data_IF_260363568280
#
_entry.id   IF_260363568280
#
_cell.length_a   1.000
_cell.length_b   1.000
_cell.length_c   1.000
_cell.angle_alpha   90.00
_cell.angle_beta   90.00
_cell.angle_gamma   90.00
#
_symmetry.space_group_name_H-M   'P 1'
#
loop_
_entity.id
_entity.type
_entity.pdbx_description
1 polymer ?
#
# COMPACT_ATOMS: atom_id res chain seq x y z
N UNK A 1 12.41 13.23 -20.67
CA UNK A 1 11.17 12.60 -20.08
C UNK A 1 10.73 13.53 -19.39
N UNK A 2 9.25 13.79 -19.59
CA UNK A 2 8.41 14.91 -18.92
C UNK A 2 7.73 13.80 -17.87
N UNK A 3 8.01 14.35 -16.76
CA UNK A 3 7.41 13.75 -15.83
C UNK A 3 6.12 14.38 -14.84
N UNK A 4 5.83 15.53 -15.58
CA UNK A 4 4.87 16.71 -14.79
C UNK A 4 3.47 15.73 -15.00
N UNK A 5 2.98 14.85 -16.00
CA UNK A 5 1.81 14.25 -15.76
C UNK A 5 2.03 13.41 -14.12
N UNK A 6 2.70 12.48 -14.14
CA UNK A 6 3.02 12.04 -12.83
C UNK A 6 3.00 12.91 -11.18
N UNK A 7 4.05 14.27 -11.32
CA UNK A 7 3.58 14.60 -10.62
C UNK A 7 2.25 15.24 -10.50
N UNK A 8 1.39 15.51 -11.28
CA UNK A 8 -0.39 16.22 -11.37
C UNK A 8 -1.03 14.94 -10.37
N UNK A 9 -0.41 13.88 -11.13
CA UNK A 9 -1.75 12.68 -10.37
C UNK A 9 -1.38 12.13 -9.13
N UNK A 10 0.00 12.78 -8.74
CA UNK A 10 0.47 12.18 -6.92
C UNK A 10 -0.24 13.70 -6.23
N UNK A 11 -0.11 14.70 -6.88
CA UNK A 11 -1.16 15.89 -6.07
C UNK A 11 -2.31 15.38 -6.15
N UNK A 12 -3.10 15.49 -7.10
CA UNK A 12 -4.35 14.90 -7.53
C UNK A 12 -4.46 13.67 -6.16
N UNK A 13 -4.17 12.63 -6.17
CA UNK A 13 -4.23 11.76 -5.17
C UNK A 13 -3.79 12.14 -3.87
N UNK A 14 -3.09 13.33 -3.40
CA UNK A 14 -3.30 13.99 -2.07
C UNK A 14 -4.14 15.10 -2.13
N UNK A 15 -4.76 15.43 -2.78
CA UNK A 15 -6.10 16.54 -2.80
C UNK A 15 -7.57 15.64 -2.49
N UNK A 16 -7.16 14.25 -3.17
CA UNK A 16 -8.43 13.48 -3.07
C UNK A 16 -8.85 12.47 -1.56
N UNK A 17 -7.27 11.91 -1.83
CA UNK A 17 -7.32 11.10 -0.14
C UNK A 17 -7.11 11.97 1.30
N UNK A 18 -6.38 13.12 1.28
CA UNK A 18 -5.86 14.10 2.50
C UNK A 18 -4.60 13.66 2.64
N UNK A 19 -4.04 13.33 2.02
CA UNK A 19 -2.67 12.60 2.59
C UNK A 19 -1.82 13.97 2.32
N UNK A 20 -0.86 14.18 2.95
CA UNK A 20 0.22 15.27 2.81
C UNK A 20 0.98 14.90 2.15
N UNK A 21 0.99 13.70 1.29
CA UNK A 21 2.58 13.32 0.06
C UNK A 21 1.75 12.05 -0.60
N UNK A 22 2.19 11.96 -1.50
CA UNK A 22 1.88 10.67 -2.54
C UNK A 22 3.48 10.03 -3.35
N UNK A 23 3.77 9.00 -3.61
CA UNK A 23 4.60 8.58 -4.14
C UNK A 23 3.81 7.39 -5.27
N UNK A 24 4.15 7.77 -6.35
CA UNK A 24 3.61 6.52 -7.34
C UNK A 24 4.79 5.37 -7.53
N UNK A 25 3.97 4.37 -7.47
CA UNK A 25 4.90 2.99 -7.76
C UNK A 25 4.38 2.25 -9.02
N UNK A 26 5.08 1.20 -9.77
CA UNK A 26 5.12 0.53 -10.71
C UNK A 26 3.84 -0.51 -10.30
N UNK A 27 3.37 -0.77 -9.19
CA UNK A 27 2.90 -1.72 -8.28
C UNK A 27 2.58 -1.22 -6.85
N UNK A 28 1.17 -2.02 -6.27
CA UNK A 28 0.71 -1.86 -5.07
C UNK A 28 2.46 -2.88 -3.87
N UNK A 29 2.41 -4.11 -4.97
CA UNK A 29 3.37 -4.83 -4.04
C UNK A 29 4.42 -4.01 -4.21
N UNK A 30 5.51 -3.38 -4.89
CA UNK A 30 6.05 -2.52 -4.42
C UNK A 30 5.87 -0.79 -4.19
N UNK A 31 5.32 -1.07 -4.02
CA UNK A 31 4.89 0.31 -2.76
C UNK A 31 4.49 -0.31 -1.27
N UNK A 32 4.14 -2.00 -1.01
CA UNK A 32 5.00 -2.51 0.19
C UNK A 32 6.25 -2.61 0.33
N UNK A 33 7.54 -2.70 -0.35
CA UNK A 33 8.42 -3.22 0.21
C UNK A 33 9.09 -2.04 0.19
N UNK A 34 8.62 -1.00 -0.50
CA UNK A 34 9.45 0.42 -0.52
C UNK A 34 9.16 0.91 1.30
N UNK A 35 7.71 0.81 2.20
CA UNK A 35 7.56 1.14 2.83
C UNK A 35 7.81 0.07 4.34
N UNK A 36 8.01 -1.40 3.67
CA UNK A 36 8.78 -2.04 5.12
C UNK A 36 10.24 -1.86 5.00
N UNK A 37 11.36 -1.46 3.65
CA UNK A 37 12.50 -0.76 3.56
C UNK A 37 12.77 0.08 4.37
N UNK A 38 11.91 1.47 3.83
CA UNK A 38 12.34 2.69 4.94
C UNK A 38 11.89 2.64 6.13
N UNK A 39 10.83 1.64 6.47
CA UNK A 39 10.27 1.64 8.20
C UNK A 39 11.57 0.53 9.06
N UNK A 40 12.17 0.06 8.03
CA UNK A 40 13.29 -1.31 8.34
C UNK A 40 12.71 -2.18 9.75
N UNK A 41 11.43 -2.83 8.66
CA UNK A 41 10.62 -2.96 9.90
C UNK A 41 11.14 -4.77 9.49
N UNK A 42 11.23 -5.34 11.21
CA UNK A 42 11.77 -6.82 11.25
C UNK A 42 10.70 -7.75 11.61
N UNK A 43 9.54 -7.31 11.86
CA UNK A 43 8.54 -8.62 12.22
C UNK A 43 7.21 -8.00 12.13
N UNK A 44 6.31 -8.62 11.87
CA UNK A 44 4.93 -8.42 11.58
C UNK A 44 3.69 -9.09 11.64
N UNK A 45 2.62 -8.94 12.57
CA UNK A 45 1.69 -9.86 12.31
C UNK A 45 0.30 -9.24 10.83
N UNK A 46 -0.01 -10.61 10.16
CA UNK A 46 -0.84 -10.33 9.02
C UNK A 46 -2.25 -11.43 8.88
N UNK A 47 -3.06 -11.04 8.44
CA UNK A 47 -4.44 -12.06 8.46
C UNK A 47 -3.51 -12.89 7.26
N UNK A 48 -4.37 -14.53 7.36
CA UNK A 48 -3.90 -15.69 6.72
C UNK A 48 -4.37 -15.38 5.53
N UNK A 49 -5.63 -14.93 4.97
CA UNK A 49 -6.54 -14.68 3.50
C UNK A 49 -5.96 -13.57 3.00
N UNK A 50 -4.87 -13.09 2.52
CA UNK A 50 -4.24 -11.96 1.84
C UNK A 50 -3.91 -11.99 -0.02
N UNK A 51 -3.45 -11.56 -0.85
CA UNK A 51 -3.09 -12.06 -2.39
C UNK A 51 -1.27 -12.44 -1.49
N UNK A 52 -1.35 -13.14 -2.45
CA UNK A 52 0.51 -14.24 -1.93
C UNK A 52 1.18 -13.14 -2.05
N UNK A 53 1.47 -12.00 -3.28
CA UNK A 53 2.46 -11.39 -3.42
C UNK A 53 3.03 -10.62 -2.18
N UNK A 54 2.19 -10.04 -1.26
CA UNK A 54 2.26 -9.99 0.19
C UNK A 54 3.16 -10.71 0.64
N UNK A 55 2.70 -11.77 0.87
CA UNK A 55 3.68 -12.43 1.80
C UNK A 55 4.90 -12.54 1.41
N UNK A 56 5.00 -12.79 -0.15
CA UNK A 56 6.15 -13.37 -0.44
C UNK A 56 7.27 -11.95 -0.48
N UNK A 57 6.87 -10.59 -0.38
CA UNK A 57 7.59 -9.57 -0.06
C UNK A 57 8.02 -9.44 1.10
N UNK A 58 7.35 -9.63 2.03
CA UNK A 58 8.53 -10.35 3.68
C UNK A 58 9.02 -11.65 3.34
N UNK A 59 8.85 -12.55 2.52
CA UNK A 59 9.72 -13.59 2.74
C UNK A 59 11.00 -13.04 2.25
N UNK A 60 11.17 -12.64 1.28
CA UNK A 60 12.42 -11.96 0.39
C UNK A 60 12.75 -10.49 0.94
N UNK A 61 12.59 -9.67 2.10
CA UNK A 61 13.23 -9.46 3.14
C UNK A 61 13.46 -9.54 4.35
N UNK A 62 13.20 -11.41 4.35
CA UNK A 62 13.59 -12.07 5.79
C UNK A 62 13.03 -10.95 6.61
N UNK A 63 11.52 -10.84 6.82
CA UNK A 63 10.73 -10.34 7.62
C UNK A 63 10.13 -11.58 8.32
N UNK A 64 9.74 -11.47 9.58
CA UNK A 64 9.11 -12.63 10.41
C UNK A 64 7.79 -12.32 10.21
N UNK A 65 7.11 -13.11 9.90
CA UNK A 65 5.47 -12.97 10.10
C UNK A 65 4.73 -14.08 10.87
N UNK A 66 3.97 -13.32 11.85
CA UNK A 66 2.78 -14.19 12.55
C UNK A 66 1.37 -13.78 11.62
N UNK A 67 1.11 -15.47 11.78
CA UNK A 67 -0.44 -15.14 10.90
C UNK A 67 -1.80 -14.94 11.86
N UNK A 68 -2.52 -14.65 11.63
CA UNK A 68 -3.94 -14.19 12.74
C UNK A 68 -4.67 -14.80 11.79
N UNK A 69 -5.88 -14.80 12.66
CA UNK A 69 -7.61 -15.67 11.67
C UNK A 69 -8.57 -13.93 11.38
N UNK A 70 -7.83 -13.24 11.83
CA UNK A 70 -8.49 -11.30 11.72
C UNK A 70 -9.15 -11.29 10.45
N UNK A 71 -10.26 -11.42 10.43
CA UNK A 71 -11.15 -11.00 8.80
C UNK A 71 -10.71 -9.46 8.89
N UNK A 72 -10.69 -9.43 7.45
CA UNK A 72 -10.57 -8.11 7.05
C UNK A 72 -11.34 -7.67 5.50
N UNK A 73 -11.55 -6.22 5.25
CA UNK A 73 -12.32 -5.60 4.64
C UNK A 73 -11.69 -4.70 3.95
N UNK A 74 -11.57 -4.69 2.66
CA UNK A 74 -10.72 -3.57 1.97
C UNK A 74 -9.35 -2.99 1.91
N UNK A 75 -8.94 -2.97 3.36
CA UNK A 75 -7.59 -2.84 3.47
C UNK A 75 -6.93 -3.70 5.05
N UNK A 76 -6.19 -4.06 5.29
CA UNK A 76 -5.51 -4.26 6.71
C UNK A 76 -4.49 -3.68 7.08
N UNK A 77 -3.78 -3.84 8.25
CA UNK A 77 -2.59 -3.17 8.47
C UNK A 77 -1.79 -4.40 8.92
N UNK A 78 -0.56 -4.14 8.73
CA UNK A 78 1.08 -5.21 9.21
C UNK A 78 1.33 -4.69 10.31
N UNK A 79 0.43 -5.63 11.16
CA UNK A 79 0.72 -4.98 12.73
C UNK A 79 1.76 -5.49 13.16
N UNK A 80 2.32 -4.16 13.90
CA UNK A 80 3.92 -3.51 14.48
C UNK A 80 4.44 -2.64 13.39
N UNK A 81 3.98 -1.94 12.65
CA UNK A 81 4.21 -1.09 11.80
C UNK A 81 3.07 -0.06 11.37
N UNK A 82 3.36 1.02 10.97
CA UNK A 82 2.41 2.15 10.14
C UNK A 82 2.17 1.71 9.21
N UNK A 83 2.38 0.56 7.99
CA UNK A 83 2.11 0.38 7.15
C UNK A 83 0.87 -0.72 6.96
N UNK A 84 -0.48 -0.15 5.77
CA UNK A 84 -1.48 -0.75 5.52
C UNK A 84 -1.62 -0.95 3.76
N UNK A 85 -2.21 -2.32 3.68
CA UNK A 85 -2.18 -2.34 2.14
C UNK A 85 -3.61 -2.16 2.32
N UNK A 86 -3.75 -0.99 1.30
CA UNK A 86 -4.64 -0.46 1.13
C UNK A 86 -5.21 -0.77 -0.45
N UNK A 87 -4.80 -2.07 -1.30
CA UNK A 87 -4.97 -2.63 -2.68
C UNK A 87 -6.14 -2.34 -3.29
N UNK A 88 -7.47 -2.62 -1.86
CA UNK A 88 -8.95 -2.70 -2.07
C UNK A 88 -9.71 -2.07 -1.71
N UNK A 89 -8.94 -0.56 -1.06
CA UNK A 89 -9.70 1.13 -0.77
C UNK A 89 -9.09 2.09 -1.50
N UNK A 90 -9.89 3.04 -2.29
CA UNK A 90 -10.51 4.04 -2.75
C UNK A 90 -11.02 4.90 -2.44
N UNK A 91 -11.12 5.68 -1.73
CA UNK A 91 -11.86 7.19 -1.13
C UNK A 91 -11.69 7.95 -0.60
N UNK A 92 -12.41 9.25 -0.96
CA UNK A 92 -12.25 10.60 -0.63
C UNK A 92 -11.97 10.36 0.79
N UNK A 93 -11.16 11.48 1.41
CA UNK A 93 -10.63 11.57 2.84
C UNK A 93 -9.89 10.25 3.70
N UNK A 94 -9.57 8.95 3.18
CA UNK A 94 -9.12 8.02 3.60
C UNK A 94 -7.74 8.30 4.30
N UNK A 95 -7.10 9.46 4.17
CA UNK A 95 -5.64 9.61 4.81
C UNK A 95 -6.32 9.42 6.12
N UNK A 96 -4.95 8.46 7.15
CA UNK A 96 -4.80 8.58 8.44
C UNK A 96 -3.77 9.60 8.75
N UNK A 97 -3.83 9.98 9.98
CA UNK A 97 -1.99 10.46 9.85
C UNK A 97 -1.38 9.85 10.59
N UNK A 98 -0.06 9.48 9.99
CA UNK A 98 0.76 8.89 10.40
C UNK A 98 1.09 7.59 9.74
N UNK A 99 0.17 6.97 8.89
CA UNK A 99 -0.29 5.56 8.43
C UNK A 99 0.19 6.32 6.85
N UNK A 100 1.28 4.97 6.47
CA UNK A 100 1.36 4.49 5.67
C UNK A 100 0.98 3.73 4.52
N UNK A 101 -0.05 4.44 3.53
CA UNK A 101 -1.44 3.53 2.83
C UNK A 101 -1.00 3.30 1.53
N UNK A 102 -0.71 1.88 1.06
CA UNK A 102 -0.65 1.57 0.05
C UNK A 102 -1.38 0.95 -0.93
N UNK A 103 -1.98 1.77 -2.11
CA UNK A 103 -2.61 1.92 -3.51
C UNK A 103 -2.27 0.65 -4.33
N UNK A 104 -3.20 0.49 -5.39
CA UNK A 104 -3.30 -0.58 -6.68
C UNK A 104 -4.22 0.00 -7.48
N UNK A 105 -4.00 0.09 -8.48
CA UNK A 105 -4.50 0.43 -9.78
C UNK A 105 -4.77 -0.29 -10.91
N UNK A 106 -4.60 -1.62 -10.36
CA UNK A 106 -5.00 -2.72 -11.36
C UNK A 106 -6.07 -3.08 -11.86
N UNK A 107 -6.31 -3.64 -13.15
CA UNK A 107 -7.45 -3.87 -13.69
C UNK A 107 -9.38 -4.01 -12.70
N UNK A 108 -8.77 -4.67 -11.55
CA UNK A 108 -9.86 -4.93 -10.60
C UNK A 108 -10.19 -3.80 -9.30
N UNK A 109 -9.38 -2.83 -9.27
CA UNK A 109 -9.40 -2.00 -8.58
C UNK A 109 -10.09 -1.05 -8.52
N UNK A 110 -10.57 0.21 -7.16
CA UNK A 110 -11.44 1.09 -7.93
C UNK A 110 -11.27 2.23 -8.68
N UNK A 111 -10.18 2.54 -8.50
CA UNK A 111 -9.72 3.49 -9.98
C UNK A 111 -8.51 2.59 -10.73
N UNK A 112 -8.93 2.29 -11.54
CA UNK A 112 -8.46 0.76 -12.50
C UNK A 112 -7.73 2.06 -13.70
N UNK A 113 -6.68 1.69 -13.46
CA UNK A 113 -5.88 2.17 -14.88
C UNK A 113 -4.74 1.59 -15.74
N UNK A 114 -4.92 0.38 -15.45
CA UNK A 114 -4.41 -1.15 -15.93
C UNK A 114 -3.36 -1.71 -14.94
N UNK A 115 -2.67 -0.52 -14.22
CA UNK A 115 -1.22 -1.43 -13.67
C UNK A 115 -0.88 0.07 -13.12
N UNK A 116 0.06 -0.29 -11.41
CA UNK A 116 0.67 0.45 -10.99
C UNK A 116 0.20 0.84 -9.76
N UNK A 117 0.97 1.54 -8.78
CA UNK A 117 0.35 1.71 -7.64
C UNK A 117 1.28 2.68 -6.97
N UNK A 118 1.03 2.98 -5.36
CA UNK A 118 1.19 4.46 -4.38
C UNK A 118 1.31 4.26 -3.31
N UNK A 119 2.08 5.44 -2.67
CA UNK A 119 1.94 5.12 -1.54
C UNK A 119 1.30 6.67 -0.63
#
# INVERSE_FOLDING_TARGET
>A
MNYSVLIEFENLLCNYTGAPYCVLTDSCTHAIELCLRQQNVKSVAMPKHTYISALMVLHKLNIDVEFSDKEWQYEYNYLGSKIWDSARRFCSGMYQAGQMQCLSFGHTKRLQIGHGGAI
#
